data_IF_298143787107
#
_entry.id   IF_298143787107
#
_cell.length_a   1.000
_cell.length_b   1.000
_cell.length_c   1.000
_cell.angle_alpha   90.00
_cell.angle_beta   90.00
_cell.angle_gamma   90.00
#
_symmetry.space_group_name_H-M   'P 1'
#
loop_
_entity.id
_entity.type
_entity.pdbx_description
1 polymer ?
#
# COMPACT_ATOMS: atom_id res chain seq x y z
N UNK A 1 3.78 4.34 17.06
CA UNK A 1 3.53 5.61 18.11
C UNK A 1 3.84 6.92 17.17
N UNK A 2 4.59 7.04 16.45
CA UNK A 2 4.60 8.16 15.55
C UNK A 2 3.30 7.91 14.37
N UNK A 3 3.52 7.14 13.87
CA UNK A 3 1.77 7.46 12.58
C UNK A 3 0.73 7.50 12.84
N UNK A 4 -0.08 7.25 13.87
CA UNK A 4 -1.12 7.48 14.25
C UNK A 4 -1.25 9.40 15.20
N UNK A 5 0.03 9.68 15.29
CA UNK A 5 -0.11 11.35 15.54
C UNK A 5 -0.04 11.75 14.30
N UNK A 6 0.66 11.81 13.43
CA UNK A 6 0.62 12.14 12.06
C UNK A 6 -0.57 12.25 11.71
N UNK A 7 -1.64 11.05 11.21
CA UNK A 7 -2.94 10.98 10.63
C UNK A 7 -3.80 11.59 11.66
N UNK A 8 -3.52 11.71 12.96
CA UNK A 8 -4.37 12.64 13.82
C UNK A 8 -4.46 14.18 13.71
N UNK A 9 -3.54 14.75 13.26
CA UNK A 9 -3.14 16.37 13.11
C UNK A 9 -3.58 16.28 11.61
N UNK A 10 -3.54 15.29 10.71
CA UNK A 10 -4.50 15.91 9.74
C UNK A 10 -6.00 16.04 9.61
N UNK A 11 -6.66 15.10 10.44
CA UNK A 11 -8.27 15.14 10.71
C UNK A 11 -8.31 16.53 11.66
N UNK A 12 -7.76 17.37 12.29
CA UNK A 12 -7.59 18.07 13.24
C UNK A 12 -8.32 19.67 12.54
N UNK A 13 -7.23 20.08 11.26
CA UNK A 13 -8.08 21.25 10.72
C UNK A 13 -9.30 21.01 9.41
N UNK A 14 -10.10 19.40 10.08
CA UNK A 14 -11.04 19.22 9.07
C UNK A 14 -12.52 20.12 9.67
N UNK A 15 -12.30 21.01 10.92
CA UNK A 15 -14.24 21.21 10.88
C UNK A 15 -14.41 22.24 10.53
N UNK A 16 -13.24 23.13 9.79
CA UNK A 16 -13.57 24.79 8.99
C UNK A 16 -14.14 24.40 7.75
N UNK A 17 -13.35 23.17 7.05
CA UNK A 17 -13.66 22.97 5.54
C UNK A 17 -15.21 22.41 5.51
N UNK A 18 -15.69 21.75 6.49
CA UNK A 18 -16.70 20.59 6.32
C UNK A 18 -17.94 22.12 5.84
N UNK A 19 -18.03 23.17 6.17
CA UNK A 19 -19.06 24.19 6.10
C UNK A 19 -19.01 24.58 4.20
N UNK A 20 -17.86 25.07 3.84
CA UNK A 20 -17.06 25.42 2.65
C UNK A 20 -17.13 24.71 1.40
N UNK A 21 -17.86 23.20 1.52
CA UNK A 21 -17.69 22.52 0.14
C UNK A 21 -17.68 22.60 -1.18
N UNK A 22 -18.32 23.69 -1.36
CA UNK A 22 -18.49 24.89 -2.56
C UNK A 22 -17.63 25.43 -2.86
N UNK A 23 -16.37 26.21 -1.71
CA UNK A 23 -15.51 27.38 -1.93
C UNK A 23 -13.74 26.46 -1.36
N UNK A 24 -13.42 25.78 -2.25
CA UNK A 24 -12.59 24.95 -1.90
C UNK A 24 -11.51 25.32 -1.14
N UNK A 25 -10.45 24.91 -0.03
CA UNK A 25 -9.51 25.26 0.82
C UNK A 25 -8.60 26.72 0.75
N UNK A 26 -8.36 26.40 -0.70
CA UNK A 26 -7.50 27.78 -0.92
C UNK A 26 -7.98 29.00 -0.96
N UNK A 27 -9.08 28.98 -1.15
CA UNK A 27 -10.39 30.32 -1.24
C UNK A 27 -10.16 31.10 0.94
N UNK A 28 -10.82 30.01 1.26
CA UNK A 28 -10.63 30.16 2.72
C UNK A 28 -9.13 30.71 3.08
N UNK A 29 -8.16 29.63 2.91
CA UNK A 29 -6.77 30.38 3.01
C UNK A 29 -6.29 31.35 2.96
N UNK A 30 -6.47 32.02 1.46
CA UNK A 30 -6.12 33.32 1.19
C UNK A 30 -6.57 34.60 1.88
N UNK A 31 -8.18 34.20 2.28
CA UNK A 31 -8.73 35.18 2.73
C UNK A 31 -8.70 35.50 4.40
N UNK A 32 -8.61 34.19 5.18
CA UNK A 32 -8.25 34.06 6.61
C UNK A 32 -7.38 35.09 6.90
N UNK A 33 -6.09 35.58 6.41
CA UNK A 33 -5.04 35.99 6.93
C UNK A 33 -5.68 37.77 7.05
N UNK A 34 -6.45 38.22 6.11
CA UNK A 34 -6.54 39.23 6.40
C UNK A 34 -7.88 40.14 6.41
N UNK A 35 -9.19 39.05 6.76
CA UNK A 35 -10.49 39.30 7.03
C UNK A 35 -11.09 38.27 7.40
N UNK A 36 -10.41 37.19 8.10
CA UNK A 36 -10.69 36.29 9.25
C UNK A 36 -11.84 35.28 8.55
N UNK A 37 -12.79 34.38 9.47
CA UNK A 37 -13.85 33.40 8.95
C UNK A 37 -14.92 34.24 8.66
N UNK A 38 -14.70 35.69 8.55
CA UNK A 38 -16.11 36.67 7.96
C UNK A 38 -15.54 36.95 6.73
N UNK A 39 -14.31 36.96 6.41
CA UNK A 39 -13.98 37.25 4.61
C UNK A 39 -15.17 36.64 3.94
N UNK A 40 -14.86 35.05 4.12
CA UNK A 40 -15.49 34.19 2.65
C UNK A 40 -17.20 34.57 2.38
N UNK A 41 -17.99 34.95 4.14
CA UNK A 41 -19.67 35.02 3.83
C UNK A 41 -19.49 35.94 3.48
N UNK A 42 -18.43 37.30 3.53
CA UNK A 42 -19.03 38.54 3.10
C UNK A 42 -19.41 38.97 1.60
N UNK A 43 -17.98 37.88 1.17
CA UNK A 43 -17.63 38.02 -0.33
C UNK A 43 -18.95 36.89 -1.12
N UNK A 44 -18.93 36.29 -0.12
CA UNK A 44 -20.29 35.57 -0.92
C UNK A 44 -21.52 35.94 -1.05
N UNK A 45 -22.00 36.52 0.14
CA UNK A 45 -23.25 37.75 0.16
C UNK A 45 -23.01 38.66 -1.12
N UNK A 46 -22.01 39.08 -0.75
CA UNK A 46 -21.63 40.42 -1.65
C UNK A 46 -21.52 40.02 -3.56
N UNK A 47 -21.10 38.68 -3.45
CA UNK A 47 -21.62 38.43 -4.85
C UNK A 47 -22.65 38.25 -5.43
N UNK A 48 -23.54 38.04 -4.68
CA UNK A 48 -24.99 37.26 -4.98
C UNK A 48 -25.88 38.44 -4.45
N UNK A 49 -25.42 39.70 -4.00
CA UNK A 49 -26.13 40.79 -3.91
C UNK A 49 -25.96 41.84 -5.00
N UNK A 50 -24.45 41.32 -5.81
CA UNK A 50 -24.12 42.25 -6.92
C UNK A 50 -24.60 41.82 -8.09
N UNK A 51 -24.68 40.08 -7.94
CA UNK A 51 -25.53 39.72 -9.38
C UNK A 51 -27.11 39.86 -9.87
N UNK A 52 -27.58 39.99 -8.19
CA UNK A 52 -28.89 40.59 -8.00
C UNK A 52 -29.16 42.03 -8.55
N UNK A 53 -28.13 43.46 -8.50
CA UNK A 53 -27.65 44.31 -8.80
C UNK A 53 -27.72 44.75 -10.27
N UNK A 54 -27.20 43.94 -10.82
CA UNK A 54 -26.90 44.06 -12.25
C UNK A 54 -27.04 43.07 -13.18
N UNK A 55 -28.65 42.89 -12.87
CA UNK A 55 -29.48 41.55 -13.54
C UNK A 55 -28.78 40.89 -14.43
N UNK A 56 -27.86 40.45 -13.81
CA UNK A 56 -27.04 39.27 -14.37
C UNK A 56 -27.88 38.07 -14.08
N UNK A 57 -28.61 38.10 -12.68
CA UNK A 57 -29.06 36.97 -12.13
C UNK A 57 -30.91 37.46 -12.05
N UNK A 58 -31.81 37.30 -13.12
CA UNK A 58 -33.09 37.52 -13.39
C UNK A 58 -33.67 36.59 -12.52
N UNK A 59 -34.97 37.31 -11.88
CA UNK A 59 -35.74 36.18 -11.00
C UNK A 59 -37.03 36.07 -12.13
N UNK A 60 -36.78 34.74 -12.50
CA UNK A 60 -37.72 33.87 -12.83
C UNK A 60 -37.94 32.78 -12.33
N UNK A 61 -39.26 32.23 -12.65
CA UNK A 61 -39.78 30.60 -12.31
C UNK A 61 -38.51 29.77 -12.42
N UNK A 62 -37.74 29.78 -13.10
CA UNK A 62 -36.26 28.45 -13.17
C UNK A 62 -35.78 28.93 -11.94
N UNK A 63 -35.36 29.64 -11.16
CA UNK A 63 -34.88 30.22 -10.38
C UNK A 63 -35.34 29.57 -9.11
N UNK A 64 -36.60 29.69 -9.04
CA UNK A 64 -37.25 28.40 -7.51
C UNK A 64 -37.53 27.59 -8.19
N UNK A 65 -37.38 26.81 -9.29
CA UNK A 65 -36.78 25.43 -9.67
C UNK A 65 -35.40 24.76 -9.22
N UNK A 66 -33.94 25.95 -9.25
CA UNK A 66 -33.14 25.59 -8.99
C UNK A 66 -32.98 25.44 -7.50
N UNK A 67 -33.33 26.29 -6.72
CA UNK A 67 -33.32 26.50 -5.48
C UNK A 67 -34.05 24.92 -4.87
N UNK A 68 -34.90 24.60 -5.56
CA UNK A 68 -35.68 23.68 -4.69
C UNK A 68 -35.02 22.33 -5.13
N UNK A 69 -34.50 22.70 -6.47
CA UNK A 69 -33.10 21.08 -6.81
C UNK A 69 -31.99 21.22 -6.00
N UNK A 70 -31.40 21.88 -5.57
CA UNK A 70 -30.63 22.19 -4.59
C UNK A 70 -30.24 22.01 -3.14
N UNK A 71 -32.00 22.11 -3.27
CA UNK A 71 -32.78 21.93 -1.32
C UNK A 71 -32.37 20.62 -1.41
N UNK A 72 -33.23 19.80 -2.46
CA UNK A 72 -33.20 18.16 -2.52
C UNK A 72 -32.07 17.69 -2.96
N UNK A 73 -30.91 18.22 -3.64
CA UNK A 73 -29.39 17.83 -3.09
C UNK A 73 -28.96 17.39 -1.86
N UNK A 74 -28.96 18.74 -1.22
CA UNK A 74 -28.43 18.62 0.02
C UNK A 74 -28.67 17.80 0.63
N UNK A 75 -30.38 17.90 0.86
CA UNK A 75 -31.08 16.96 1.83
C UNK A 75 -30.39 15.63 1.44
N UNK A 76 -30.54 15.12 0.26
CA UNK A 76 -29.72 14.11 -0.66
C UNK A 76 -28.34 13.28 -0.26
N UNK A 77 -27.54 14.55 -0.12
CA UNK A 77 -26.10 14.26 0.44
C UNK A 77 -26.07 14.34 1.50
N UNK A 78 -26.94 14.85 2.68
CA UNK A 78 -26.93 14.45 4.12
C UNK A 78 -27.37 13.07 4.36
N UNK A 79 -28.50 12.60 3.72
CA UNK A 79 -29.22 11.58 4.08
C UNK A 79 -28.32 10.47 3.50
N UNK A 80 -27.62 10.39 2.20
CA UNK A 80 -27.09 9.23 1.94
C UNK A 80 -25.44 9.38 2.00
N UNK A 81 -25.25 10.47 2.16
CA UNK A 81 -23.14 10.70 2.81
C UNK A 81 -23.29 9.69 3.52
N UNK A 82 -23.33 9.49 4.74
CA UNK A 82 -23.14 8.16 5.64
C UNK A 82 -23.09 7.15 5.15
N UNK A 83 -23.86 6.89 4.17
CA UNK A 83 -23.63 5.57 3.60
C UNK A 83 -22.90 5.34 2.33
N UNK A 84 -22.70 6.26 1.36
CA UNK A 84 -21.72 6.64 0.43
C UNK A 84 -20.62 6.37 1.42
N UNK A 85 -20.21 6.96 2.40
CA UNK A 85 -18.86 7.05 2.96
C UNK A 85 -18.31 5.46 3.76
N UNK A 86 -19.48 5.27 4.25
CA UNK A 86 -19.56 3.59 4.49
C UNK A 86 -18.94 2.68 3.91
N UNK A 87 -19.41 2.93 2.29
CA UNK A 87 -19.60 2.22 1.59
C UNK A 87 -17.90 2.33 0.84
N UNK A 88 -17.31 3.38 1.01
CA UNK A 88 -15.93 3.93 0.33
C UNK A 88 -15.35 3.19 1.24
N UNK A 89 -15.25 3.77 2.71
CA UNK A 89 -14.24 2.78 3.50
C UNK A 89 -14.04 1.29 3.25
N UNK A 90 -15.03 1.00 3.24
CA UNK A 90 -15.42 -0.71 2.95
C UNK A 90 -14.51 -1.18 1.66
N UNK A 91 -14.73 -0.07 0.71
CA UNK A 91 -13.26 -0.63 -0.41
C UNK A 91 -12.00 -0.67 -0.47
N UNK A 92 -11.87 0.50 0.75
CA UNK A 92 -10.52 0.80 0.86
C UNK A 92 -9.92 -0.32 1.62
N UNK A 93 -11.07 -0.70 2.89
CA UNK A 93 -10.30 -1.94 3.69
C UNK A 93 -10.18 -3.20 2.99
N UNK A 94 -11.11 -3.55 1.98
CA UNK A 94 -10.92 -4.56 1.30
C UNK A 94 -9.58 -4.60 0.66
N UNK A 95 -9.00 -3.48 -0.22
CA UNK A 95 -8.05 -3.66 -0.72
C UNK A 95 -6.65 -3.43 -0.20
N UNK A 96 -6.58 -2.82 1.36
CA UNK A 96 -6.01 -2.85 2.19
C UNK A 96 -5.51 -4.83 2.85
N UNK A 97 -6.44 -5.20 2.63
CA UNK A 97 -6.33 -6.38 2.97
C UNK A 97 -6.25 -7.65 2.02
N UNK A 98 -6.83 -6.98 0.71
CA UNK A 98 -5.78 -8.00 -0.76
C UNK A 98 -4.46 -7.76 -0.90
N UNK A 99 -3.68 -6.05 -0.47
CA UNK A 99 -2.53 -6.13 -0.59
C UNK A 99 -1.65 -6.57 0.51
N UNK A 100 -2.34 -6.62 1.59
CA UNK A 100 -1.19 -7.63 2.72
C UNK A 100 -1.42 -8.90 2.34
N UNK A 101 -2.58 -9.69 2.02
CA UNK A 101 -2.73 -10.73 1.49
C UNK A 101 -1.92 -11.60 0.10
N UNK A 102 -1.86 -10.24 -0.64
CA UNK A 102 -0.95 -11.09 -1.81
C UNK A 102 0.71 -10.59 -1.38
N UNK A 103 1.26 -9.87 0.05
CA UNK A 103 2.33 -9.24 0.49
C UNK A 103 2.80 -10.51 1.24
N UNK A 104 2.11 -11.08 1.42
CA UNK A 104 1.93 -12.45 2.35
C UNK A 104 2.25 -13.61 1.45
N UNK A 105 2.15 -13.66 0.72
CA UNK A 105 1.60 -14.84 -0.33
C UNK A 105 3.46 -14.87 -0.61
N UNK A 106 3.63 -13.66 -1.63
CA UNK A 106 4.67 -13.66 -2.35
C UNK A 106 5.96 -13.97 -1.21
N UNK A 107 6.24 -13.00 0.24
CA UNK A 107 6.91 -13.72 1.37
C UNK A 107 6.99 -15.16 1.07
N UNK A 108 6.27 -15.76 1.34
CA UNK A 108 6.17 -17.49 1.63
C UNK A 108 6.52 -18.06 0.33
N UNK A 109 5.85 -17.55 -0.69
CA UNK A 109 6.91 -18.20 -1.93
C UNK A 109 8.41 -17.96 -2.64
N UNK A 110 8.80 -16.82 -1.87
CA UNK A 110 9.71 -16.58 -2.01
C UNK A 110 10.92 -17.23 -1.12
N UNK A 111 9.94 -17.55 0.16
CA UNK A 111 11.05 -18.28 1.74
C UNK A 111 10.89 -20.05 1.13
N UNK A 112 9.89 -20.58 0.40
CA UNK A 112 9.78 -21.70 -0.24
C UNK A 112 10.99 -22.02 -1.28
N UNK A 113 10.87 -20.92 -2.17
CA UNK A 113 12.00 -21.48 -2.99
C UNK A 113 13.59 -21.07 -2.51
N UNK A 114 13.66 -20.85 -1.18
CA UNK A 114 14.72 -20.54 -0.66
C UNK A 114 15.46 -21.68 -0.40
N UNK A 115 14.24 -22.37 0.56
CA UNK A 115 14.19 -23.58 1.21
C UNK A 115 14.67 -24.83 0.15
N UNK A 116 13.90 -24.79 -1.22
CA UNK A 116 13.62 -25.36 -2.07
C UNK A 116 15.51 -25.57 -2.49
N UNK A 117 15.90 -24.52 -2.83
CA UNK A 117 17.01 -24.31 -3.78
C UNK A 117 18.10 -24.44 -2.35
N UNK A 118 18.28 -24.64 -1.08
CA UNK A 118 18.91 -25.02 -0.27
C UNK A 118 19.11 -26.43 0.04
N UNK A 119 17.86 -27.64 -0.12
CA UNK A 119 17.57 -28.45 -0.30
C UNK A 119 18.48 -29.25 -1.57
N UNK A 120 18.66 -28.41 -2.32
CA UNK A 120 19.15 -28.94 -3.86
C UNK A 120 21.04 -28.60 -4.03
N UNK A 121 21.13 -27.18 -3.38
CA UNK A 121 22.67 -27.37 -3.01
C UNK A 121 23.35 -28.08 -2.34
N UNK A 122 21.95 -28.40 -1.02
CA UNK A 122 23.11 -29.49 0.18
C UNK A 122 23.28 -31.14 -0.94
N UNK A 123 21.88 -31.26 -1.39
CA UNK A 123 22.16 -32.40 -2.19
C UNK A 123 23.27 -32.16 -3.22
N UNK A 124 23.88 -31.43 -4.21
CA UNK A 124 24.89 -31.05 -4.61
C UNK A 124 26.21 -31.02 -3.97
N UNK A 125 26.02 -30.56 -2.96
CA UNK A 125 27.44 -30.81 -2.15
C UNK A 125 27.32 -32.63 -1.50
N UNK A 126 26.84 -32.83 -1.22
CA UNK A 126 26.75 -34.70 -0.71
C UNK A 126 27.15 -35.50 -2.23
N UNK A 127 26.92 -34.55 -3.10
CA UNK A 127 27.45 -35.62 -4.57
C UNK A 127 28.75 -35.11 -4.64
N UNK A 128 29.56 -33.72 -4.74
CA UNK A 128 30.61 -33.58 -4.99
C UNK A 128 31.69 -33.73 -3.47
N UNK A 129 31.19 -34.29 -2.39
CA UNK A 129 32.01 -34.95 -1.58
C UNK A 129 32.12 -36.93 -2.02
N UNK A 130 31.14 -37.36 -2.27
CA UNK A 130 30.96 -38.86 -2.93
C UNK A 130 32.26 -38.83 -3.83
N UNK A 131 32.13 -37.81 -5.16
CA UNK A 131 33.43 -37.49 -5.64
C UNK A 131 34.83 -37.42 -5.53
N UNK A 132 34.72 -36.57 -4.03
CA UNK A 132 36.39 -36.60 -3.87
C UNK A 132 36.77 -37.89 -3.06
N UNK A 133 35.43 -38.56 -2.33
CA UNK A 133 36.10 -39.57 -1.60
C UNK A 133 36.21 -40.71 -2.31
N UNK A 134 35.95 -40.97 -3.72
CA UNK A 134 35.93 -42.05 -4.38
C UNK A 134 37.28 -41.61 -5.05
N UNK A 135 37.60 -40.71 -5.31
CA UNK A 135 39.36 -39.93 -6.16
C UNK A 135 40.40 -40.29 -4.67
N UNK A 136 40.00 -40.30 -3.52
CA UNK A 136 41.13 -40.41 -2.49
C UNK A 136 41.28 -41.69 -2.46
N UNK A 137 40.00 -42.33 -2.56
CA UNK A 137 40.51 -44.16 -2.53
C UNK A 137 41.13 -44.83 -3.66
N UNK A 138 40.84 -44.41 -4.51
CA UNK A 138 41.56 -44.63 -6.03
C UNK A 138 42.78 -44.09 -5.55
N UNK A 139 43.07 -42.81 -5.48
CA UNK A 139 44.57 -42.36 -4.85
C UNK A 139 45.20 -43.17 -4.07
N UNK A 140 44.61 -43.92 -3.23
CA UNK A 140 44.95 -44.70 -1.25
C UNK A 140 46.03 -46.11 -2.66
N UNK A 141 44.89 -45.92 -3.25
CA UNK A 141 45.29 -47.84 -3.89
C UNK A 141 45.79 -47.80 -5.03
N UNK A 142 46.39 -46.85 -5.63
CA UNK A 142 47.54 -46.22 -6.55
C UNK A 142 48.63 -46.34 -5.91
N UNK A 143 48.68 -45.84 -4.95
CA UNK A 143 49.83 -45.54 -3.75
C UNK A 143 50.05 -46.86 -2.96
N UNK A 144 48.95 -47.54 -2.81
CA UNK A 144 48.98 -49.10 -2.11
C UNK A 144 49.34 -50.48 -2.67
N UNK A 145 49.17 -50.61 -4.30
CA UNK A 145 49.41 -51.10 -5.48
C UNK A 145 50.95 -51.31 -5.64
N UNK A 146 51.85 -50.64 -5.34
CA UNK A 146 53.07 -50.91 -6.32
C UNK A 146 54.05 -51.22 -4.07
N UNK A 147 53.35 -51.00 -3.36
CA UNK A 147 53.80 -51.93 -1.87
C UNK A 147 53.46 -53.50 -1.75
N UNK A 148 52.12 -53.81 -2.78
CA UNK A 148 51.88 -54.78 -2.65
C UNK A 148 52.53 -56.01 -3.77
N UNK A 149 53.05 -55.30 -4.75
CA UNK A 149 53.72 -55.86 -5.67
C UNK A 149 55.34 -56.18 -4.79
N UNK A 150 55.83 -55.79 -4.00
CA UNK A 150 57.50 -55.66 -3.18
C UNK A 150 56.83 -56.57 -2.40
N UNK A 151 55.91 -57.31 -2.19
CA UNK A 151 55.97 -58.39 -0.66
C UNK A 151 56.12 -59.95 -1.59
N UNK A 152 57.22 -60.18 -0.39
CA UNK A 152 57.86 -61.46 -1.38
C UNK A 152 56.39 -62.40 -1.70
N UNK A 153 56.29 -63.39 -2.55
CA UNK A 153 55.59 -64.44 -2.53
C UNK A 153 56.41 -65.34 -1.14
N UNK A 154 56.38 -65.78 -0.35
CA UNK A 154 56.95 -66.49 0.63
C UNK A 154 56.07 -66.62 2.10
N UNK A 155 55.60 -68.22 1.51
CA UNK A 155 54.94 -68.95 3.08
C UNK A 155 53.46 -68.62 3.12
N UNK A 156 52.93 -69.81 2.48
CA UNK A 156 53.01 -71.27 3.31
C UNK A 156 51.66 -71.86 2.30
N UNK A 157 52.79 -73.03 2.35
CA UNK A 157 51.94 -74.65 1.99
C UNK A 157 51.58 -75.08 3.62
N UNK A 158 50.07 -75.05 3.86
CA UNK A 158 49.63 -76.40 4.50
C UNK A 158 48.04 -76.19 3.75
#
# INVERSE_FOLDING_TARGET
>A
MLSQVVLSAATTVAPSLKNAAFLGPGVLQFLYPKTGVTGPYVLGTGLILYALSKEIYVITTETFTAMSLIGIMVYGIKKYGPSVAAFADKINEQKLAQLEEAKQASIQQIQNAIDMEKSQQALTQKRLYLFDVQRNNIAMQAHTRPLNGYLPLTGLSH
#
